data_IF_604684812680
#
_entry.id   IF_604684812680
#
_cell.length_a   1.000
_cell.length_b   1.000
_cell.length_c   1.000
_cell.angle_alpha   90.00
_cell.angle_beta   90.00
_cell.angle_gamma   90.00
#
_symmetry.space_group_name_H-M   'P 1'
#
loop_
_entity.id
_entity.type
_entity.pdbx_description
1 polymer ?
#
# COMPACT_ATOMS: atom_id res chain seq x y z
N UNK A 1 11.93 19.30 -8.80
CA UNK A 1 10.78 19.66 -10.15
C UNK A 1 10.44 20.78 -9.25
N UNK A 2 10.35 22.23 -9.48
CA UNK A 2 9.66 22.94 -9.32
C UNK A 2 8.07 22.56 -9.00
N UNK A 3 7.36 22.18 -8.01
CA UNK A 3 6.08 21.19 -8.44
C UNK A 3 5.30 22.42 -9.04
N UNK A 4 5.11 22.77 -10.63
CA UNK A 4 4.24 23.93 -10.92
C UNK A 4 2.79 23.85 -10.52
N UNK A 5 1.74 24.38 -10.51
CA UNK A 5 0.63 24.79 -9.89
C UNK A 5 -0.39 23.89 -11.01
N UNK A 6 0.10 23.65 -12.08
CA UNK A 6 -0.09 22.67 -12.81
C UNK A 6 -0.39 21.29 -12.59
N UNK A 7 1.29 21.05 -12.42
CA UNK A 7 1.14 19.65 -11.71
C UNK A 7 0.85 19.35 -10.27
N UNK A 8 0.28 20.10 -9.48
CA UNK A 8 -0.20 20.06 -8.55
C UNK A 8 -1.68 19.24 -8.72
N UNK A 9 -2.31 20.07 -9.37
CA UNK A 9 -3.78 20.31 -10.31
C UNK A 9 -3.51 18.80 -10.45
N UNK A 10 -2.90 18.27 -11.59
CA UNK A 10 -3.01 17.06 -12.26
C UNK A 10 -2.96 15.83 -11.21
N UNK A 11 -2.06 16.16 -10.45
CA UNK A 11 -1.64 14.91 -9.21
C UNK A 11 -3.07 14.93 -8.80
N UNK A 12 -3.96 16.04 -7.83
CA UNK A 12 -5.06 15.90 -7.67
C UNK A 12 -6.27 15.41 -8.47
N UNK A 13 -6.27 15.68 -8.84
CA UNK A 13 -7.13 15.03 -10.68
C UNK A 13 -7.19 13.45 -10.71
N UNK A 14 -5.92 13.10 -10.65
CA UNK A 14 -5.68 11.46 -10.93
C UNK A 14 -6.32 10.98 -9.30
N UNK A 15 -5.82 11.66 -7.96
CA UNK A 15 -6.07 10.98 -6.88
C UNK A 15 -7.83 11.09 -6.87
N UNK A 16 -8.36 12.27 -7.50
CA UNK A 16 -9.81 12.46 -7.46
C UNK A 16 -10.47 11.32 -8.19
N UNK A 17 -9.99 10.97 -9.77
CA UNK A 17 -10.37 9.36 -10.36
C UNK A 17 -10.20 8.76 -9.93
N UNK A 18 -9.42 8.00 -9.44
CA UNK A 18 -9.32 6.86 -8.45
C UNK A 18 -10.18 6.41 -7.43
N UNK A 19 -10.45 7.97 -6.68
CA UNK A 19 -11.21 7.91 -5.39
C UNK A 19 -12.33 7.95 -6.33
N UNK A 20 -12.87 7.97 -7.24
CA UNK A 20 -14.23 8.26 -8.05
C UNK A 20 -14.95 6.97 -8.45
N UNK A 21 -13.81 6.78 -9.71
CA UNK A 21 -13.78 5.20 -10.21
C UNK A 21 -14.05 3.92 -9.67
N UNK A 22 -12.77 3.80 -8.59
CA UNK A 22 -12.36 3.01 -7.82
C UNK A 22 -13.15 2.89 -6.56
N UNK A 23 -12.60 4.12 -6.09
CA UNK A 23 -13.16 4.12 -4.38
C UNK A 23 -15.04 4.07 -4.07
N UNK A 24 -15.48 4.99 -4.82
CA UNK A 24 -17.20 5.30 -4.48
C UNK A 24 -18.11 4.57 -5.45
N UNK A 25 -17.60 4.24 -7.12
CA UNK A 25 -18.45 3.81 -8.03
C UNK A 25 -18.42 2.54 -7.83
N UNK A 26 -17.85 1.35 -7.74
CA UNK A 26 -18.10 0.01 -7.06
C UNK A 26 -18.59 0.03 -5.90
N UNK A 27 -18.59 1.03 -5.14
CA UNK A 27 -19.07 0.46 -3.20
C UNK A 27 -20.15 -0.01 -3.21
N UNK A 28 -21.41 -0.53 -4.21
CA UNK A 28 -22.30 -0.84 -3.74
C UNK A 28 -22.27 -2.73 -4.35
N UNK A 29 -20.80 -3.06 -4.53
CA UNK A 29 -20.70 -3.92 -5.51
C UNK A 29 -20.06 -5.10 -4.11
N UNK A 30 -18.56 -4.09 -4.05
CA UNK A 30 -17.71 -4.48 -3.17
C UNK A 30 -17.89 -4.20 -1.36
N UNK A 31 -18.76 -3.74 -1.09
CA UNK A 31 -19.38 -3.28 0.30
C UNK A 31 -19.01 -4.72 1.40
N UNK A 32 -18.36 -4.73 2.12
CA UNK A 32 -18.39 -5.80 3.05
C UNK A 32 -19.67 -5.98 3.60
N UNK A 33 -19.86 -7.21 3.56
CA UNK A 33 -21.15 -7.75 3.91
C UNK A 33 -21.04 -7.63 5.95
N UNK A 34 -21.85 -7.27 6.46
CA UNK A 34 -22.73 -7.24 7.94
C UNK A 34 -22.06 -8.38 8.74
N UNK A 35 -22.03 -9.44 8.41
CA UNK A 35 -21.34 -10.76 9.11
C UNK A 35 -19.95 -10.69 8.78
N UNK A 36 -19.15 -9.99 7.92
CA UNK A 36 -18.04 -9.73 8.37
C UNK A 36 -17.42 -8.89 8.70
N UNK A 37 -18.15 -8.01 9.73
CA UNK A 37 -17.86 -6.95 10.59
C UNK A 37 -17.48 -5.82 10.40
N UNK A 38 -17.95 -5.48 8.89
CA UNK A 38 -17.54 -4.29 7.84
C UNK A 38 -15.91 -4.52 7.97
N UNK A 39 -14.88 -5.51 7.56
CA UNK A 39 -13.49 -5.20 7.39
C UNK A 39 -13.83 -5.97 5.56
N UNK A 40 -13.26 -4.50 5.18
CA UNK A 40 -12.96 -5.30 3.35
C UNK A 40 -11.45 -6.24 3.19
N UNK A 41 -12.34 -7.47 3.28
CA UNK A 41 -11.30 -8.95 3.21
C UNK A 41 -11.98 -9.40 2.18
N UNK A 42 -11.51 -10.14 0.89
CA UNK A 42 -12.26 -10.87 0.03
C UNK A 42 -12.48 -12.27 0.59
N UNK A 43 -11.65 -12.66 1.58
CA UNK A 43 -11.51 -13.67 1.93
C UNK A 43 -12.99 -14.28 2.91
N UNK A 44 -13.73 -13.12 3.22
CA UNK A 44 -14.68 -13.00 3.99
C UNK A 44 -16.10 -13.39 3.35
N UNK A 45 -15.82 -14.06 1.71
CA UNK A 45 -16.74 -14.73 1.22
C UNK A 45 -17.89 -13.29 0.60
N UNK A 46 -17.63 -11.94 0.73
CA UNK A 46 -18.72 -11.35 -0.28
C UNK A 46 -18.24 -10.27 -1.21
N UNK A 47 -17.47 -10.72 -1.87
CA UNK A 47 -16.20 -10.63 -3.32
C UNK A 47 -16.41 -11.27 -3.68
N UNK A 48 -16.98 -11.67 -5.10
CA UNK A 48 -17.17 -12.51 -6.16
C UNK A 48 -16.25 -12.37 -6.90
N UNK A 49 -15.26 -13.67 -7.69
CA UNK A 49 -14.47 -13.42 -8.74
C UNK A 49 -15.05 -13.08 -9.91
N UNK A 50 -16.23 -12.45 -9.93
CA UNK A 50 -17.22 -11.55 -11.10
C UNK A 50 -16.70 -10.44 -10.54
N UNK A 51 -16.89 -9.78 -9.68
CA UNK A 51 -16.48 -8.54 -8.43
C UNK A 51 -15.10 -8.13 -8.78
N UNK A 52 -14.12 -8.70 -8.75
CA UNK A 52 -12.39 -9.16 -8.78
C UNK A 52 -12.32 -8.18 -10.13
N UNK A 53 -13.09 -9.10 -11.20
CA UNK A 53 -12.86 -8.85 -12.77
C UNK A 53 -13.68 -6.82 -13.02
N UNK A 54 -14.54 -6.80 -12.38
CA UNK A 54 -15.28 -5.68 -12.75
C UNK A 54 -13.88 -4.39 -11.81
N UNK A 55 -13.54 -4.72 -10.41
CA UNK A 55 -12.29 -3.78 -9.83
C UNK A 55 -11.47 -4.23 -10.58
N UNK A 56 -10.85 -4.59 -11.56
CA UNK A 56 -9.66 -4.98 -12.19
C UNK A 56 -9.83 -3.94 -13.39
N UNK A 57 -11.28 -3.91 -13.86
CA UNK A 57 -11.38 -3.39 -15.34
C UNK A 57 -11.59 -1.59 -14.72
N UNK A 58 -11.97 -1.03 -13.96
CA UNK A 58 -12.45 0.16 -13.35
C UNK A 58 -11.01 0.54 -12.88
N UNK A 59 -10.10 -0.28 -11.92
CA UNK A 59 -8.62 -0.37 -11.59
C UNK A 59 -8.12 0.57 -12.92
N UNK A 60 -8.40 0.07 -14.04
CA UNK A 60 -7.22 -0.20 -15.48
C UNK A 60 -7.98 1.36 -16.35
N UNK A 61 -9.08 1.02 -15.62
CA UNK A 61 -9.85 2.74 -16.21
C UNK A 61 -9.51 3.99 -15.68
N UNK A 62 -9.28 3.81 -14.30
CA UNK A 62 -8.94 5.03 -13.72
C UNK A 62 -7.29 5.51 -13.97
N UNK A 63 -6.42 4.04 -13.89
CA UNK A 63 -5.06 4.91 -14.44
C UNK A 63 -4.83 5.38 -15.62
N UNK A 64 -6.12 4.90 -16.30
CA UNK A 64 -5.82 4.57 -18.31
C UNK A 64 -6.11 6.73 -18.53
N UNK A 65 -7.42 7.00 -17.37
CA UNK A 65 -7.78 8.03 -17.55
C UNK A 65 -7.48 9.20 -16.35
N UNK A 66 -6.92 8.90 -15.62
CA UNK A 66 -5.95 9.79 -14.87
C UNK A 66 -4.78 10.00 -15.74
N UNK A 67 -4.28 9.26 -16.47
CA UNK A 67 -3.08 9.13 -17.20
C UNK A 67 -3.16 10.06 -18.79
N UNK A 68 -4.47 10.01 -19.01
CA UNK A 68 -4.62 10.87 -20.32
C UNK A 68 -4.64 12.33 -19.85
N UNK A 69 -5.71 12.54 -18.38
CA UNK A 69 -6.01 14.00 -18.04
C UNK A 69 -4.93 14.49 -17.36
N UNK A 70 -3.74 13.56 -16.94
CA UNK A 70 -2.49 14.17 -16.53
C UNK A 70 -0.99 14.49 -17.17
N UNK A 71 -1.51 14.14 -18.72
CA UNK A 71 -1.00 14.72 -20.05
C UNK A 71 -0.54 15.64 -19.93
N UNK A 72 1.40 16.15 -20.28
CA UNK A 72 1.92 14.86 -20.81
C UNK A 72 2.96 13.96 -19.52
N UNK A 73 2.31 14.45 -18.44
CA UNK A 73 3.08 13.67 -17.50
C UNK A 73 2.41 12.12 -17.15
N UNK A 74 1.79 11.62 -18.14
CA UNK A 74 0.56 10.33 -17.90
C UNK A 74 1.28 9.32 -17.09
N UNK A 75 2.24 8.95 -17.20
CA UNK A 75 2.37 7.35 -16.99
C UNK A 75 2.95 7.97 -15.35
N UNK A 76 3.39 8.78 -14.67
CA UNK A 76 4.36 9.22 -13.36
C UNK A 76 3.07 9.03 -12.80
N UNK A 77 2.07 10.13 -13.04
CA UNK A 77 0.84 10.72 -12.27
C UNK A 77 -0.25 9.28 -12.31
N UNK A 78 -0.40 9.31 -13.41
CA UNK A 78 -1.77 8.24 -13.34
C UNK A 78 -1.66 7.38 -12.99
N UNK A 79 -0.43 6.65 -12.18
CA UNK A 79 -0.09 5.60 -11.53
C UNK A 79 -0.77 5.40 -10.25
N UNK A 80 -1.03 6.36 -9.65
CA UNK A 80 -1.55 7.19 -8.56
C UNK A 80 -3.27 6.62 -7.79
N UNK A 81 -3.64 6.59 -9.26
CA UNK A 81 -5.07 6.42 -9.19
C UNK A 81 -5.98 5.34 -8.71
N UNK A 82 -5.51 4.36 -8.96
CA UNK A 82 -5.91 3.02 -8.83
C UNK A 82 -5.43 2.98 -6.80
N UNK A 83 -4.06 3.18 -6.81
CA UNK A 83 -3.73 3.18 -5.17
C UNK A 83 -4.72 3.99 -4.23
N UNK A 84 -5.06 5.63 -4.94
CA UNK A 84 -6.22 6.50 -4.45
C UNK A 84 -7.62 5.56 -4.09
N UNK A 85 -7.68 4.81 -5.18
CA UNK A 85 -9.54 4.62 -4.98
C UNK A 85 -9.41 3.16 -3.90
N UNK A 86 -8.28 2.39 -4.01
CA UNK A 86 -8.08 1.29 -3.22
C UNK A 86 -7.98 2.01 -1.36
N UNK A 87 -7.35 2.99 -1.23
CA UNK A 87 -7.32 3.69 -0.09
C UNK A 87 -8.56 4.38 0.59
N UNK A 88 -8.94 4.99 -0.11
CA UNK A 88 -10.57 5.04 0.13
C UNK A 88 -11.42 3.58 0.66
N UNK A 89 -11.17 2.61 0.29
CA UNK A 89 -11.84 1.26 1.10
C UNK A 89 -11.08 1.00 2.32
N UNK A 90 -9.83 1.21 2.21
CA UNK A 90 -8.63 0.65 3.10
C UNK A 90 -9.42 1.96 4.20
N UNK A 91 -9.62 2.83 4.30
CA UNK A 91 -10.25 3.80 5.11
C UNK A 91 -11.73 3.92 5.53
N UNK A 92 -12.66 3.37 4.64
CA UNK A 92 -13.71 3.08 4.89
C UNK A 92 -14.36 1.57 5.60
N UNK A 93 -13.05 0.60 5.50
CA UNK A 93 -13.29 -0.65 6.29
C UNK A 93 -12.75 -0.72 7.72
N UNK A 94 -13.38 -1.64 8.38
CA UNK A 94 -13.65 -1.78 9.95
C UNK A 94 -12.12 -2.52 10.68
N UNK A 95 -12.14 -2.33 11.98
CA UNK A 95 -10.68 -2.59 12.08
C UNK A 95 -10.42 -4.22 12.34
N UNK A 96 -9.79 -4.78 11.82
CA UNK A 96 -9.23 -6.02 11.91
C UNK A 96 -9.82 -6.62 13.08
N UNK A 97 -10.12 -5.93 14.39
CA UNK A 97 -10.32 -6.64 15.58
C UNK A 97 -12.00 -6.90 15.83
N UNK A 98 -12.46 -6.35 14.81
CA UNK A 98 -14.11 -6.76 14.75
C UNK A 98 -14.21 -7.87 14.41
N UNK A 99 -13.05 -8.60 13.32
CA UNK A 99 -13.13 -10.02 12.71
C UNK A 99 -13.14 -10.82 14.22
N UNK A 100 -11.64 -10.82 14.98
CA UNK A 100 -11.53 -11.60 16.03
C UNK A 100 -12.62 -11.48 17.30
N UNK A 101 -13.46 -10.27 17.06
CA UNK A 101 -14.41 -10.42 17.68
C UNK A 101 -15.58 -11.40 17.36
N UNK A 102 -15.91 -11.01 16.14
CA UNK A 102 -16.52 -11.88 15.82
C UNK A 102 -16.21 -13.91 15.69
N UNK A 103 -15.06 -13.78 15.59
CA UNK A 103 -14.30 -14.69 15.63
C UNK A 103 -13.10 -15.25 16.83
N UNK A 104 -14.05 -15.41 17.89
CA UNK A 104 -12.38 -15.13 18.95
C UNK A 104 -12.09 -16.80 19.06
N UNK A 105 -12.17 -17.82 18.60
CA UNK A 105 -11.29 -19.08 18.99
C UNK A 105 -10.11 -18.87 18.07
N UNK A 106 -9.17 -19.50 18.78
CA UNK A 106 -8.20 -19.47 18.52
C UNK A 106 -7.83 -19.62 16.70
N UNK A 107 -8.46 -21.16 16.71
CA UNK A 107 -8.23 -21.75 15.27
C UNK A 107 -9.02 -20.87 14.14
N UNK A 108 -9.84 -20.16 14.53
CA UNK A 108 -10.69 -19.10 13.62
C UNK A 108 -9.36 -18.15 13.60
N UNK A 109 -8.87 -17.20 14.68
CA UNK A 109 -8.12 -16.39 13.84
C UNK A 109 -6.83 -16.70 13.59
N UNK A 110 -6.22 -17.57 13.61
CA UNK A 110 -4.97 -18.58 12.63
C UNK A 110 -5.99 -18.35 11.14
N UNK A 111 -7.14 -19.13 10.67
CA UNK A 111 -7.51 -19.05 9.87
C UNK A 111 -7.87 -17.97 8.85
N UNK A 112 -8.18 -16.85 9.91
CA UNK A 112 -8.54 -15.59 9.39
C UNK A 112 -7.22 -14.65 8.53
N UNK A 113 -5.62 -15.34 9.62
CA UNK A 113 -4.60 -14.74 9.34
C UNK A 113 -3.81 -15.59 7.68
N UNK A 114 -4.14 -16.76 7.70
CA UNK A 114 -3.63 -17.58 6.52
C UNK A 114 -4.04 -17.11 5.57
N UNK A 115 -5.85 -16.68 5.25
CA UNK A 115 -5.85 -15.91 4.35
C UNK A 115 -5.78 -14.67 4.17
N UNK A 116 -5.72 -13.70 5.14
CA UNK A 116 -5.16 -12.49 4.88
C UNK A 116 -3.66 -12.25 4.48
N UNK A 117 -3.20 -12.89 4.28
CA UNK A 117 -1.51 -13.04 4.24
C UNK A 117 -1.48 -13.22 2.65
N UNK A 118 -2.34 -13.64 1.81
CA UNK A 118 -2.26 -14.04 0.48
C UNK A 118 -2.82 -12.57 -0.31
N UNK A 119 -3.90 -12.45 0.67
CA UNK A 119 -5.07 -11.57 -0.08
C UNK A 119 -4.10 -9.95 -0.32
N UNK A 120 -2.87 -9.78 0.21
CA UNK A 120 -2.18 -8.33 -0.13
C UNK A 120 -1.82 -8.32 -1.94
N UNK A 121 -1.52 -9.82 -2.37
CA UNK A 121 -1.15 -9.95 -3.75
C UNK A 121 -2.74 -9.91 -4.51
N UNK A 122 -3.78 -10.02 -4.32
CA UNK A 122 -4.93 -9.70 -4.79
C UNK A 122 -4.96 -8.30 -5.26
N UNK A 123 -4.91 -7.25 -4.00
CA UNK A 123 -4.90 -6.00 -3.49
C UNK A 123 -3.84 -5.10 -5.08
N UNK A 124 -2.24 -5.56 -4.83
CA UNK A 124 -1.50 -5.49 -5.32
C UNK A 124 -1.55 -5.57 -7.08
N UNK A 125 -2.43 -6.76 -7.36
CA UNK A 125 -2.88 -7.15 -8.54
C UNK A 125 -3.54 -5.69 -9.06
N UNK A 126 -4.74 -5.45 -8.61
CA UNK A 126 -5.51 -4.20 -8.89
C UNK A 126 -4.80 -3.34 -9.11
N UNK A 127 -3.93 -2.96 -8.28
CA UNK A 127 -2.90 -1.71 -8.38
C UNK A 127 -2.10 -1.40 -9.34
N UNK A 128 -1.41 -3.05 -9.74
CA UNK A 128 -0.82 -3.56 -11.08
C UNK A 128 -2.11 -2.81 -12.46
N UNK A 129 -2.57 -3.57 -12.26
CA UNK A 129 -4.14 -3.31 -13.69
C UNK A 129 -3.93 -1.62 -13.77
N UNK A 130 -3.88 -0.64 -12.90
CA UNK A 130 -3.99 0.70 -13.10
C UNK A 130 -2.86 1.34 -13.43
N UNK A 131 -1.87 0.76 -12.63
CA UNK A 131 -0.32 1.08 -13.46
C UNK A 131 0.00 0.56 -14.84
N UNK A 132 -0.47 -0.54 -15.34
CA UNK A 132 -0.79 -1.07 -16.56
C UNK A 132 -1.59 0.19 -17.86
N UNK A 133 -2.92 0.79 -17.05
CA UNK A 133 -3.64 1.50 -17.78
C UNK A 133 -3.50 3.15 -17.93
N UNK A 134 -2.38 3.27 -16.98
CA UNK A 134 -1.42 4.35 -16.83
C UNK A 134 -0.35 4.44 -17.42
N UNK A 135 0.03 3.51 -17.97
CA UNK A 135 1.30 3.70 -18.83
C UNK A 135 1.02 3.32 -20.31
N UNK A 136 -0.41 2.29 -20.30
CA UNK A 136 -1.02 2.28 -22.07
C UNK A 136 -1.42 3.73 -22.40
N UNK A 137 -2.28 4.38 -21.71
CA UNK A 137 -2.77 5.58 -21.82
C UNK A 137 -1.44 6.49 -22.44
N UNK A 138 -0.48 6.52 -21.44
CA UNK A 138 0.85 7.49 -21.93
C UNK A 138 1.07 7.30 -23.20
N UNK A 139 1.47 6.06 -23.91
CA UNK A 139 1.71 5.67 -24.92
C UNK A 139 0.96 6.13 -25.94
N UNK A 140 -0.24 6.45 -25.60
CA UNK A 140 -0.94 6.49 -26.69
C UNK A 140 -1.92 7.85 -27.13
N UNK A 141 -1.75 8.86 -25.75
CA UNK A 141 -1.44 10.35 -25.92
C UNK A 141 -0.56 10.99 -25.87
N UNK A 142 0.95 10.50 -25.54
CA UNK A 142 1.94 11.39 -25.67
C UNK A 142 2.53 11.60 -26.90
N UNK A 143 2.41 12.55 -27.12
CA UNK A 143 3.31 13.32 -28.69
C UNK A 143 4.13 13.48 -28.29
N UNK A 144 5.34 13.56 -27.32
CA UNK A 144 6.73 13.87 -27.33
C UNK A 144 7.39 13.33 -26.16
N UNK A 145 8.52 12.97 -26.03
CA UNK A 145 9.48 11.89 -25.20
C UNK A 145 9.48 13.21 -24.30
N UNK A 146 9.14 13.43 -23.22
CA UNK A 146 10.13 14.83 -22.00
C UNK A 146 10.70 13.88 -21.19
N UNK A 147 12.45 14.66 -21.72
CA UNK A 147 13.28 14.13 -20.43
C UNK A 147 13.15 14.68 -19.17
N UNK A 148 12.63 13.86 -18.69
CA UNK A 148 12.64 14.35 -17.15
C UNK A 148 13.60 13.94 -16.40
N UNK A 149 14.46 14.71 -15.60
CA UNK A 149 15.69 14.32 -14.99
C UNK A 149 15.05 13.39 -13.71
N UNK A 150 14.59 11.98 -14.08
CA UNK A 150 14.45 10.78 -13.32
C UNK A 150 15.78 10.07 -13.00
N UNK A 151 16.79 10.33 -13.98
CA UNK A 151 17.80 9.59 -13.65
C UNK A 151 18.70 10.06 -12.20
N UNK A 152 19.03 9.74 -11.38
CA UNK A 152 19.63 9.79 -10.51
C UNK A 152 21.01 9.14 -10.60
N UNK A 153 22.79 9.58 -10.58
CA UNK A 153 23.55 8.60 -10.57
C UNK A 153 23.54 7.68 -9.36
N UNK A 154 23.59 6.68 -9.59
CA UNK A 154 23.24 5.56 -8.04
C UNK A 154 24.70 5.98 -7.12
N UNK A 155 24.74 5.57 -6.01
CA UNK A 155 25.70 5.71 -5.37
C UNK A 155 26.36 4.61 -5.50
N UNK A 156 25.41 3.08 -5.21
CA UNK A 156 25.89 2.00 -5.67
C UNK A 156 25.61 0.84 -6.88
N UNK A 157 26.62 1.06 -8.01
CA UNK A 157 25.99 0.65 -9.12
C UNK A 157 26.16 -1.07 -9.02
N UNK A 158 24.75 -1.29 -8.80
CA UNK A 158 24.50 -3.13 -8.89
C UNK A 158 24.16 -3.28 -10.62
N UNK A 159 23.80 -4.52 -10.61
CA UNK A 159 23.53 -5.66 -11.44
C UNK A 159 22.07 -5.25 -11.02
N UNK A 160 21.24 -5.25 -12.63
CA UNK A 160 19.47 -4.89 -12.58
C UNK A 160 19.00 -5.51 -11.58
N UNK A 161 19.57 -7.38 -11.58
CA UNK A 161 18.50 -7.85 -10.90
C UNK A 161 18.55 -7.67 -9.33
N UNK A 162 20.22 -8.36 -9.09
CA UNK A 162 20.59 -7.58 -7.67
C UNK A 162 20.05 -6.24 -7.34
N UNK A 163 19.66 -5.23 -7.71
CA UNK A 163 19.13 -3.70 -7.16
C UNK A 163 17.60 -4.13 -7.13
N UNK A 164 16.99 -5.06 -7.64
CA UNK A 164 15.67 -5.57 -7.44
C UNK A 164 15.21 -6.12 -6.13
N UNK A 165 16.35 -7.50 -6.08
CA UNK A 165 15.95 -8.31 -5.08
C UNK A 165 16.43 -7.25 -3.61
N UNK A 166 17.62 -6.75 -3.17
CA UNK A 166 18.03 -5.39 -2.52
C UNK A 166 16.88 -4.60 -2.17
N UNK A 167 16.31 -3.68 -3.31
CA UNK A 167 15.39 -2.74 -3.12
C UNK A 167 13.85 -3.40 -2.30
N UNK A 168 13.29 -4.49 -3.04
CA UNK A 168 12.40 -5.35 -2.58
C UNK A 168 12.71 -6.10 -1.29
N UNK A 169 13.41 -7.07 -1.13
CA UNK A 169 13.83 -7.38 0.41
C UNK A 169 14.41 -6.22 1.34
N UNK A 170 14.77 -5.43 1.26
CA UNK A 170 15.35 -4.24 2.05
C UNK A 170 13.96 -3.48 1.86
N UNK A 171 13.09 -3.13 1.18
CA UNK A 171 11.85 -2.63 1.66
C UNK A 171 10.66 -3.18 2.39
N UNK A 172 10.99 -4.59 2.07
CA UNK A 172 10.11 -5.50 3.12
C UNK A 172 10.52 -5.25 4.87
N UNK A 173 11.97 -5.35 5.24
CA UNK A 173 12.75 -5.04 6.34
C UNK A 173 12.33 -3.94 7.16
N UNK A 174 12.88 -2.79 6.13
CA UNK A 174 12.54 -1.51 6.71
C UNK A 174 11.04 -0.83 6.80
N UNK A 175 10.54 -1.16 5.91
CA UNK A 175 8.93 -1.10 5.94
C UNK A 175 8.35 -1.74 7.04
N UNK A 176 8.86 -2.98 7.40
CA UNK A 176 7.79 -3.75 8.52
C UNK A 176 8.29 -3.31 9.46
N UNK A 177 9.64 -3.06 9.72
CA UNK A 177 10.05 -1.94 10.90
C UNK A 177 9.62 -0.71 11.06
N UNK A 178 9.23 0.45 10.60
CA UNK A 178 9.39 1.42 10.28
C UNK A 178 7.60 1.55 10.70
N UNK A 179 6.76 0.40 10.04
CA UNK A 179 5.27 0.21 10.71
C UNK A 179 4.85 -0.19 11.63
N UNK A 180 5.76 -0.81 11.83
CA UNK A 180 5.78 -1.01 13.83
C UNK A 180 6.10 0.08 14.54
N UNK A 181 6.90 1.20 14.37
CA UNK A 181 7.01 2.18 15.20
C UNK A 181 6.00 3.45 14.90
N UNK A 182 5.56 3.24 13.22
CA UNK A 182 4.92 4.78 13.10
C UNK A 182 2.83 4.21 13.55
N UNK A 183 2.63 3.03 13.43
CA UNK A 183 1.36 2.62 13.56
C UNK A 183 1.27 2.02 15.36
N UNK A 184 2.47 2.25 16.29
CA UNK A 184 1.82 1.83 17.70
C UNK A 184 0.72 3.08 18.25
N UNK A 185 -0.05 2.02 18.62
CA UNK A 185 -1.06 2.81 19.10
C UNK A 185 -0.82 2.46 20.95
N UNK A 186 -1.90 2.56 21.88
CA UNK A 186 -1.69 2.32 23.18
C UNK A 186 -1.16 0.85 23.55
N UNK A 187 -0.14 0.71 24.05
CA UNK A 187 1.15 -0.37 24.28
C UNK A 187 0.67 -0.94 25.59
N UNK A 188 0.48 -2.11 26.34
CA UNK A 188 0.97 -2.37 27.58
C UNK A 188 2.03 -3.98 27.71
N UNK A 189 2.75 -3.55 28.53
CA UNK A 189 4.10 -4.27 29.14
C UNK A 189 3.48 -6.32 28.99
N UNK A 190 3.55 -7.30 28.31
CA UNK A 190 3.43 -8.24 28.47
C UNK A 190 4.35 -9.61 28.91
N UNK A 191 4.41 -10.74 29.38
CA UNK A 191 5.43 -11.36 30.18
C UNK A 191 5.84 -12.37 28.89
N UNK A 192 5.13 -12.76 27.71
CA UNK A 192 5.63 -13.75 27.09
C UNK A 192 6.04 -12.49 25.76
N UNK A 193 5.10 -11.96 25.67
CA UNK A 193 5.65 -10.93 24.27
C UNK A 193 6.12 -9.92 24.12
N UNK A 194 6.85 -9.59 25.81
CA UNK A 194 7.82 -8.46 26.03
C UNK A 194 6.70 -6.97 26.07
N UNK A 195 5.58 -7.08 24.74
CA UNK A 195 4.66 -5.91 24.54
C UNK A 195 3.48 -6.28 23.51
N UNK A 196 2.44 -6.18 24.04
CA UNK A 196 1.06 -5.97 23.27
C UNK A 196 0.88 -4.55 22.62
N UNK A 197 0.06 -4.38 21.37
CA UNK A 197 -0.39 -3.45 21.35
C UNK A 197 -1.72 -3.26 20.96
N UNK A 198 -2.58 -1.93 21.23
CA UNK A 198 -4.25 -1.91 20.71
C UNK A 198 -4.31 -1.60 19.51
N UNK A 199 -5.10 -1.78 18.96
CA UNK A 199 -5.60 -1.71 17.24
C UNK A 199 -4.90 -0.20 17.18
N UNK A 200 -4.31 0.49 15.99
CA UNK A 200 -4.03 1.64 15.65
C UNK A 200 -5.57 1.98 14.87
N UNK A 201 -5.95 3.55 14.95
CA UNK A 201 -7.00 4.06 14.02
C UNK A 201 -6.72 3.83 12.63
N UNK A 202 -7.38 3.71 11.78
CA UNK A 202 -7.54 3.26 9.75
C UNK A 202 -6.45 4.92 9.85
N UNK A 203 -6.93 5.93 10.25
CA UNK A 203 -5.78 7.44 9.74
C UNK A 203 -4.43 7.14 10.24
N UNK A 204 -3.97 6.55 11.34
CA UNK A 204 -2.82 6.30 11.90
C UNK A 204 -1.88 4.70 10.80
N UNK A 205 -2.97 4.29 10.93
CA UNK A 205 -2.47 2.95 9.88
C UNK A 205 -1.97 3.45 8.38
N UNK A 206 -2.85 4.33 8.11
CA UNK A 206 -2.73 5.00 6.69
C UNK A 206 -1.62 5.83 6.66
N UNK A 207 -1.57 6.83 7.44
CA UNK A 207 0.12 7.65 7.71
C UNK A 207 1.19 6.92 8.12
N UNK A 208 0.75 5.61 8.66
CA UNK A 208 2.09 5.06 9.19
C UNK A 208 3.01 3.99 7.83
N UNK A 209 1.94 3.63 7.18
CA UNK A 209 2.44 2.39 5.76
C UNK A 209 2.59 4.00 5.00
N UNK A 210 1.56 5.07 4.67
CA UNK A 210 2.47 5.97 3.82
C UNK A 210 3.83 6.49 4.38
N UNK A 211 4.02 6.86 5.36
CA UNK A 211 5.71 7.03 5.60
C UNK A 211 6.47 6.57 5.74
N UNK A 212 6.14 5.06 5.72
CA UNK A 212 7.24 3.59 6.28
C UNK A 212 7.73 3.75 4.33
N UNK A 213 6.65 3.71 3.74
CA UNK A 213 7.09 3.22 2.30
C UNK A 213 7.42 4.68 1.60
N UNK A 214 7.32 6.05 2.07
CA UNK A 214 7.73 6.99 2.06
C UNK A 214 9.44 6.97 1.81
N UNK A 215 9.88 7.01 3.09
CA UNK A 215 11.08 6.29 3.23
C UNK A 215 11.58 5.74 2.13
N UNK A 216 11.22 4.28 2.28
CA UNK A 216 11.33 3.44 1.37
C UNK A 216 11.58 4.10 0.19
N UNK A 217 10.71 4.45 -0.82
CA UNK A 217 10.63 5.05 -2.18
C UNK A 217 11.84 5.97 -1.87
N UNK A 218 12.29 7.15 -1.10
CA UNK A 218 12.75 8.19 -1.29
C UNK A 218 14.30 7.13 -1.52
N UNK A 219 14.89 6.69 -0.18
CA UNK A 219 15.70 5.76 -0.03
C UNK A 219 16.83 5.02 -1.14
N UNK A 220 15.38 4.16 -1.92
CA UNK A 220 16.08 3.42 -3.12
C UNK A 220 15.83 3.76 -4.33
N UNK A 221 15.49 5.20 -4.33
CA UNK A 221 15.75 5.84 -5.41
C UNK A 221 16.64 6.94 -5.54
N UNK A 222 16.71 7.57 -4.75
CA UNK A 222 18.44 8.46 -3.88
C UNK A 222 19.91 7.49 -3.95
N UNK A 223 19.57 6.42 -3.32
CA UNK A 223 21.19 5.52 -3.11
C UNK A 223 21.30 4.54 -4.23
N UNK A 224 19.84 4.13 -5.11
CA UNK A 224 20.07 2.71 -5.97
C UNK A 224 19.38 3.02 -7.39
N UNK A 225 19.33 4.17 -7.39
CA UNK A 225 18.37 5.11 -8.88
C UNK A 225 16.86 4.34 -9.37
N UNK A 226 16.24 3.33 -8.41
CA UNK A 226 15.76 2.65 -8.69
C UNK A 226 14.07 3.15 -8.83
N UNK A 227 12.67 2.34 -9.62
CA UNK A 227 12.10 2.69 -9.95
C UNK A 227 10.80 2.49 -8.87
N UNK A 228 9.95 3.15 -8.84
CA UNK A 228 9.20 3.46 -7.50
C UNK A 228 7.88 2.14 -7.26
N UNK A 229 7.32 1.11 -8.29
CA UNK A 229 6.60 0.14 -8.44
C UNK A 229 7.52 -1.13 -7.59
N UNK A 230 9.20 -1.03 -7.75
CA UNK A 230 9.87 -2.25 -6.62
C UNK A 230 9.59 -1.88 -4.98
N UNK A 231 9.55 -0.90 -4.80
CA UNK A 231 9.03 -0.62 -3.03
C UNK A 231 8.00 -1.03 -3.10
N UNK A 232 6.88 -0.38 -3.75
CA UNK A 232 5.77 -0.66 -4.32
C UNK A 232 5.00 -2.10 -4.57
N UNK A 233 5.56 -3.08 -4.81
CA UNK A 233 5.30 -4.47 -5.03
C UNK A 233 5.89 -4.98 -3.35
N UNK A 234 7.12 -4.50 -2.60
CA UNK A 234 6.81 -5.14 -1.42
C UNK A 234 5.98 -4.62 -0.42
N UNK A 235 5.52 -4.02 -0.69
CA UNK A 235 3.97 -3.85 0.45
C UNK A 235 3.04 -4.75 0.11
N UNK A 236 2.52 -5.88 -0.50
CA UNK A 236 2.07 -7.29 -0.59
C UNK A 236 3.06 -8.34 0.18
N UNK A 237 4.11 -8.17 0.53
CA UNK A 237 5.07 -8.74 1.11
C UNK A 237 5.40 -8.70 2.53
N UNK A 238 5.20 -7.77 2.51
CA UNK A 238 5.11 -6.89 4.44
C UNK A 238 4.31 -8.25 5.23
N UNK A 239 3.16 -7.84 4.64
CA UNK A 239 2.20 -8.45 5.33
C UNK A 239 2.00 -10.15 5.02
N UNK A 240 2.68 -10.58 4.01
CA UNK A 240 3.01 -12.17 4.42
C UNK A 240 4.17 -12.62 5.27
N UNK A 241 5.21 -11.69 5.07
CA UNK A 241 6.27 -11.69 5.89
C UNK A 241 5.82 -11.31 7.28
N UNK A 242 5.53 -10.30 7.86
CA UNK A 242 4.36 -10.35 9.30
C UNK A 242 3.55 -11.17 9.79
N UNK A 243 2.74 -11.34 9.07
CA UNK A 243 1.73 -12.84 9.15
C UNK A 243 3.02 -13.89 9.43
N UNK A 244 3.87 -14.13 8.95
CA UNK A 244 4.95 -15.48 8.71
C UNK A 244 5.06 -15.40 9.85
N UNK A 245 5.86 -14.38 10.19
CA UNK A 245 6.93 -14.36 11.53
C UNK A 245 6.13 -13.78 12.99
N UNK A 246 4.69 -13.44 12.91
CA UNK A 246 4.41 -12.86 13.84
C UNK A 246 2.87 -13.40 14.32
N UNK A 247 2.18 -13.98 13.63
CA UNK A 247 0.99 -15.04 13.66
C UNK A 247 1.48 -16.38 13.71
N UNK A 248 2.47 -16.22 14.57
CA UNK A 248 2.64 -18.19 14.98
C UNK A 248 0.83 -18.28 16.11
N UNK A 249 0.97 -19.65 15.71
CA UNK A 249 0.12 -20.74 16.10
C UNK A 249 0.07 -20.06 18.41
N UNK A 250 1.29 -20.17 18.72
CA UNK A 250 1.45 -19.69 19.93
C UNK A 250 1.35 -18.61 20.37
N UNK A 251 1.55 -17.33 20.06
CA UNK A 251 1.28 -15.83 19.76
C UNK A 251 -0.30 -15.85 19.40
N UNK A 252 -0.95 -16.65 18.77
CA UNK A 252 -2.21 -16.27 19.04
C UNK A 252 -2.80 -16.61 20.24
N UNK A 253 -2.59 -17.84 19.98
CA UNK A 253 -3.13 -18.57 21.48
C UNK A 253 -2.81 -17.74 22.51
N UNK A 254 -1.82 -17.37 23.15
CA UNK A 254 -1.51 -16.06 23.83
C UNK A 254 -2.08 -15.07 23.86
N UNK A 255 -2.13 -14.64 23.02
CA UNK A 255 -3.39 -13.33 22.65
C UNK A 255 -4.76 -13.27 23.33
N UNK A 256 -5.13 -14.77 22.51
CA UNK A 256 -6.85 -15.37 22.55
C UNK A 256 -7.00 -15.00 23.89
N UNK A 257 -5.99 -16.30 24.77
CA UNK A 257 -6.06 -16.02 25.73
C UNK A 257 -6.44 -15.11 26.92
N UNK A 258 -5.39 -14.16 27.15
CA UNK A 258 -5.19 -13.01 27.97
C UNK A 258 -5.24 -11.51 27.48
N UNK A 259 -5.75 -11.64 26.29
CA UNK A 259 -5.93 -10.38 25.81
C UNK A 259 -7.38 -9.56 24.77
N UNK A 260 -7.84 -8.66 25.03
CA UNK A 260 -8.73 -8.53 24.20
C UNK A 260 -8.48 -8.45 22.56
N UNK A 261 -9.36 -9.00 21.84
CA UNK A 261 -9.10 -8.88 20.12
C UNK A 261 -8.97 -7.89 19.84
N UNK A 262 -8.78 -6.52 20.24
CA UNK A 262 -8.10 -5.40 20.07
C UNK A 262 -6.83 -5.29 20.12
N UNK A 263 -6.36 -6.19 20.58
CA UNK A 263 -4.92 -6.36 20.96
C UNK A 263 -3.96 -7.33 20.10
N UNK A 264 -2.97 -6.74 19.71
CA UNK A 264 -2.16 -7.43 18.45
C UNK A 264 -0.30 -7.60 18.97
N UNK A 265 0.24 -8.66 18.70
CA UNK A 265 1.73 -8.94 19.26
C UNK A 265 2.93 -7.83 18.69
N UNK A 266 2.34 -7.14 17.46
CA UNK A 266 3.41 -5.87 16.65
C UNK A 266 2.10 -4.70 16.31
N UNK A 267 1.86 -4.10 16.10
CA UNK A 267 1.36 -2.80 14.90
C UNK A 267 1.31 -3.08 13.52
N UNK A 268 1.70 -3.64 13.13
CA UNK A 268 1.70 -3.94 11.20
C UNK A 268 0.52 -5.56 11.19
N UNK A 269 0.45 -6.34 12.29
CA UNK A 269 -0.75 -7.35 12.06
C UNK A 269 -1.57 -6.81 12.40
N UNK A 270 -1.81 -5.44 12.43
CA UNK A 270 -3.85 -5.18 12.68
C UNK A 270 -3.72 -4.33 11.18
N UNK A 271 -2.85 -3.98 10.35
CA UNK A 271 -3.30 -3.40 9.35
C UNK A 271 -3.55 -4.76 8.36
N UNK A 272 -4.57 -4.05 7.54
CA UNK A 272 -5.11 -4.97 6.54
C UNK A 272 -4.45 -4.79 5.25
N UNK A 273 -5.04 -6.13 4.57
CA UNK A 273 -3.87 -6.00 3.68
C UNK A 273 -4.20 -4.56 2.08
N UNK A 274 -4.88 -4.42 2.38
CA UNK A 274 -5.80 -3.49 1.22
C UNK A 274 -5.01 -2.17 1.87
N UNK A 275 -5.27 -1.75 2.86
CA UNK A 275 -4.50 -0.53 3.52
C UNK A 275 -2.89 -0.68 3.52
N UNK A 276 -2.35 -1.75 3.64
CA UNK A 276 -0.91 -1.84 3.40
C UNK A 276 -0.45 -1.30 1.94
N UNK A 277 -1.59 -2.52 0.84
CA UNK A 277 -1.47 -2.43 -0.37
C UNK A 277 -1.67 -0.80 -0.81
N UNK A 278 -2.28 -0.25 -0.82
CA UNK A 278 -2.97 1.66 -0.81
C UNK A 278 -2.25 2.32 -0.26
N UNK A 279 -1.55 2.55 0.78
CA UNK A 279 -0.87 3.38 1.16
C UNK A 279 0.74 3.36 0.89
N UNK A 280 0.91 1.59 0.53
CA UNK A 280 2.07 1.30 0.39
C UNK A 280 3.20 2.00 -0.69
N UNK A 281 1.93 1.74 -1.97
CA UNK A 281 2.11 2.21 -3.29
C UNK A 281 1.96 3.65 -4.06
N UNK A 282 1.05 4.21 -2.70
CA UNK A 282 0.74 5.36 -2.83
C UNK A 282 2.11 6.84 -1.99
N UNK A 283 2.79 6.08 -1.17
CA UNK A 283 4.00 6.47 -0.14
C UNK A 283 5.16 5.87 -0.93
N UNK A 284 5.36 4.89 -1.52
CA UNK A 284 7.00 4.56 -2.48
C UNK A 284 6.70 5.36 -4.03
N UNK A 285 5.50 6.04 -4.33
CA UNK A 285 5.65 7.17 -5.28
C UNK A 285 6.06 8.36 -5.28
N UNK A 286 5.44 8.72 -3.75
CA UNK A 286 5.72 9.67 -3.51
C UNK A 286 6.99 10.07 -3.03
N UNK A 287 7.83 8.91 -1.98
CA UNK A 287 9.28 9.00 -1.45
C UNK A 287 9.99 8.88 -2.84
N UNK A 288 9.49 8.50 -3.87
CA UNK A 288 10.87 8.53 -5.47
C UNK A 288 10.40 9.87 -6.09
N UNK A 289 9.13 10.15 -5.83
CA UNK A 289 8.99 11.46 -6.38
C UNK A 289 10.09 12.77 -5.70
N UNK A 290 9.95 12.71 -4.07
CA UNK A 290 10.98 13.34 -3.25
C UNK A 290 12.32 13.70 -3.57
N UNK A 291 12.95 12.05 -3.82
CA UNK A 291 14.31 11.89 -3.87
C UNK A 291 14.64 12.56 -5.50
N UNK A 292 13.78 12.53 -5.99
CA UNK A 292 13.74 13.21 -7.53
C UNK A 292 14.23 14.93 -7.50
N UNK A 293 13.33 15.42 -6.79
CA UNK A 293 12.86 16.78 -6.46
C UNK A 293 14.56 17.32 -5.50
N UNK A 294 14.79 16.44 -4.00
CA UNK A 294 15.94 16.59 -3.69
C UNK A 294 17.05 16.74 -4.37
N UNK A 295 17.08 15.24 -5.00
CA UNK A 295 18.75 15.57 -5.70
C UNK A 295 18.82 16.61 -6.83
N UNK A 296 17.91 17.51 -7.87
CA UNK A 296 17.83 18.52 -8.13
C UNK A 296 18.19 19.45 -7.69
N UNK A 297 17.78 20.07 -6.41
CA UNK A 297 17.90 20.69 -5.71
C UNK A 297 19.49 21.41 -5.29
N UNK A 298 20.04 19.71 -4.69
CA UNK A 298 21.12 19.20 -4.52
C UNK A 298 21.93 20.29 -5.14
N UNK A 299 21.80 19.69 -6.86
CA UNK A 299 22.78 19.47 -7.71
C UNK A 299 22.44 21.07 -8.71
N UNK A 300 21.45 22.11 -8.26
CA UNK A 300 21.09 23.16 -9.02
C UNK A 300 21.47 24.64 -7.90
N UNK A 301 21.59 24.30 -6.47
CA UNK A 301 21.99 25.24 -6.10
C UNK A 301 23.56 25.13 -5.22
N UNK A 302 24.11 24.09 -5.77
CA UNK A 302 25.46 23.70 -5.35
C UNK A 302 26.52 24.22 -6.68
#
# INVERSE_FOLDING_TARGET
MEISWITRLRIFAALAIGALLLGFLPWHLVRPAVDAGGVFAVFAGSISISDILICAFLAFSAGFIASAVCTPYGAQIGIIAAPAGLAIWGLKSSPLSKLFQISPAVADRMQVYSKLRFESFIWLALAACGFAGAIIADKIFRRKEIDLPEQIKPSFPLPDFAQIAIVVIGTVFAANFLVNIFAVDVGYSDTSLNRVTAQPANAQIAFAVFIAFGICGFLTKLFLNSKAYWPAIASAIVIYYSITIYGKSKIIAHLAAFWPAVFFARPVMAVLPVQMVAFGCLGAIWGHWLAVSYNIWRTTQA
#
